data_IF_940060281839
#
_entry.id   IF_940060281839
#
_cell.length_a   1.000
_cell.length_b   1.000
_cell.length_c   1.000
_cell.angle_alpha   90.00
_cell.angle_beta   90.00
_cell.angle_gamma   90.00
#
_symmetry.space_group_name_H-M   'P 1'
#
loop_
_entity.id
_entity.type
_entity.pdbx_description
1 polymer ?
#
# COMPACT_ATOMS: atom_id res chain seq x y z
N UNK A 1 -2.94 7.04 27.97
CA UNK A 1 -1.95 7.18 27.34
C UNK A 1 -1.21 8.49 27.72
N UNK A 2 -0.28 8.82 28.11
CA UNK A 2 -0.09 10.08 28.79
C UNK A 2 -0.29 11.02 27.95
N UNK A 3 -0.59 12.72 28.92
CA UNK A 3 -0.64 13.66 28.27
C UNK A 3 0.32 14.77 27.82
N UNK A 4 1.07 13.95 27.18
CA UNK A 4 2.70 14.41 26.87
C UNK A 4 2.20 14.78 25.23
N UNK A 5 2.20 16.16 24.11
CA UNK A 5 1.77 15.74 22.80
C UNK A 5 2.87 15.80 22.00
N UNK A 6 4.33 15.74 22.79
CA UNK A 6 5.86 15.33 22.32
C UNK A 6 6.29 14.15 22.49
N UNK A 7 5.66 12.96 23.05
CA UNK A 7 6.17 11.76 23.63
C UNK A 7 6.32 11.01 22.36
N UNK A 8 7.55 10.25 22.22
CA UNK A 8 7.98 9.23 21.41
C UNK A 8 8.20 8.04 22.06
N UNK A 9 7.27 7.06 21.44
CA UNK A 9 7.54 5.82 21.84
C UNK A 9 8.22 4.56 20.50
N UNK A 10 9.23 3.81 21.12
CA UNK A 10 9.25 3.00 20.14
C UNK A 10 9.56 1.55 21.08
N UNK A 11 9.01 0.00 20.78
CA UNK A 11 9.66 -1.08 21.26
C UNK A 11 11.30 -1.54 20.96
N UNK A 12 11.87 -2.14 21.88
CA UNK A 12 13.10 -2.94 21.68
C UNK A 12 12.66 -4.53 21.66
N UNK A 13 12.75 -5.26 21.06
CA UNK A 13 12.76 -6.59 20.21
C UNK A 13 14.18 -7.10 20.87
N UNK A 14 14.26 -8.04 22.00
CA UNK A 14 15.38 -8.78 22.57
C UNK A 14 14.33 -10.46 22.61
N UNK A 15 15.30 -11.40 21.85
CA UNK A 15 14.28 -12.58 21.27
C UNK A 15 13.21 -12.40 21.03
N UNK A 16 13.00 -11.69 20.89
CA UNK A 16 11.12 -11.69 20.11
C UNK A 16 11.11 -11.57 18.13
N UNK A 17 10.19 -12.00 17.62
CA UNK A 17 9.69 -11.52 16.34
C UNK A 17 8.47 -10.38 16.20
N UNK A 18 8.45 -9.42 15.64
CA UNK A 18 7.53 -8.22 15.22
C UNK A 18 6.07 -8.95 15.94
N UNK A 19 5.39 -10.50 15.33
CA UNK A 19 4.55 -11.39 15.00
C UNK A 19 4.25 -11.95 16.79
N UNK A 20 5.13 -12.19 17.64
CA UNK A 20 5.20 -12.10 18.80
C UNK A 20 4.11 -11.51 19.56
N UNK A 21 4.25 -9.61 19.61
CA UNK A 21 3.79 -8.53 20.18
C UNK A 21 2.28 -8.44 19.55
N UNK A 22 2.06 -8.50 20.80
CA UNK A 22 -0.03 -8.21 20.98
C UNK A 22 -0.01 -6.86 21.26
N UNK A 23 -1.27 -6.44 20.68
CA UNK A 23 -1.76 -4.87 21.13
C UNK A 23 -2.21 -4.65 22.46
N UNK A 24 -1.75 -3.30 22.73
CA UNK A 24 -1.64 -2.68 22.33
C UNK A 24 -0.42 -1.98 21.51
N UNK A 25 0.68 -2.78 22.22
CA UNK A 25 2.37 -2.75 22.18
C UNK A 25 2.63 -3.26 20.33
N UNK A 26 1.84 -3.87 19.97
CA UNK A 26 2.02 -4.32 18.54
C UNK A 26 2.01 -2.87 17.23
N UNK A 27 1.04 -1.50 18.19
CA UNK A 27 1.00 -0.54 16.92
C UNK A 27 2.31 0.29 17.09
N UNK A 28 3.13 0.20 17.95
CA UNK A 28 4.34 0.64 17.97
C UNK A 28 5.52 0.78 17.18
N UNK A 29 6.67 1.57 16.77
CA UNK A 29 7.63 0.70 15.64
C UNK A 29 8.29 -0.22 16.79
N UNK A 30 8.60 -1.32 15.76
CA UNK A 30 9.47 -2.27 16.35
C UNK A 30 11.19 -1.78 16.39
N UNK A 31 11.71 -1.92 16.75
CA UNK A 31 13.45 -2.15 16.41
C UNK A 31 13.79 -3.38 16.98
N UNK A 32 14.61 -4.38 16.29
CA UNK A 32 15.46 -5.25 16.75
C UNK A 32 16.66 -5.58 16.98
N UNK A 33 16.97 -6.38 17.66
CA UNK A 33 18.44 -6.60 18.13
C UNK A 33 19.68 -6.72 16.92
N UNK A 34 19.03 -6.20 15.67
CA UNK A 34 20.08 -5.71 14.10
C UNK A 34 20.99 -4.62 14.33
N UNK A 35 22.26 -4.39 13.91
CA UNK A 35 22.77 -3.39 13.95
C UNK A 35 22.31 -2.66 13.11
N UNK A 36 21.43 -2.51 12.06
CA UNK A 36 20.68 -1.56 11.20
C UNK A 36 19.89 -0.48 11.71
N UNK A 37 19.18 -1.60 12.63
CA UNK A 37 17.96 -1.01 13.57
C UNK A 37 18.13 -0.02 14.58
N UNK A 38 19.34 -0.98 15.67
CA UNK A 38 19.36 0.27 16.66
C UNK A 38 20.07 0.85 16.48
N UNK A 39 20.84 1.23 15.27
CA UNK A 39 21.26 2.18 14.37
C UNK A 39 19.86 3.64 13.85
N UNK A 40 19.32 2.99 13.48
CA UNK A 40 17.92 3.88 13.12
C UNK A 40 17.20 3.89 14.23
N UNK A 41 17.25 3.64 15.53
CA UNK A 41 16.93 4.01 16.58
C UNK A 41 17.51 4.81 17.91
N UNK A 42 18.54 5.16 16.83
CA UNK A 42 19.88 6.19 17.68
C UNK A 42 20.11 7.60 16.81
N UNK A 43 19.87 7.17 15.70
CA UNK A 43 19.87 8.67 14.64
C UNK A 43 17.88 9.46 14.90
N UNK A 44 17.22 8.78 15.27
CA UNK A 44 15.64 8.52 15.94
C UNK A 44 15.94 9.74 17.14
N UNK A 45 16.34 9.43 18.09
CA UNK A 45 16.57 9.61 19.46
C UNK A 45 17.45 10.80 19.05
N UNK A 46 18.38 11.17 18.01
CA UNK A 46 19.27 11.89 18.13
C UNK A 46 18.63 13.23 17.30
N UNK A 47 17.37 12.55 16.28
CA UNK A 47 16.30 13.70 15.75
C UNK A 47 15.77 14.60 16.33
N UNK A 48 15.28 13.83 17.44
CA UNK A 48 13.82 14.21 18.39
C UNK A 48 14.51 15.21 19.38
N UNK A 49 16.19 14.87 19.78
CA UNK A 49 16.93 16.21 20.72
C UNK A 49 16.90 17.06 19.96
N UNK A 50 17.52 17.18 18.57
CA UNK A 50 17.67 18.67 17.52
C UNK A 50 15.89 18.65 16.92
N UNK A 51 14.88 18.24 17.39
CA UNK A 51 13.95 19.30 17.52
C UNK A 51 13.32 19.73 18.56
N UNK A 52 13.70 19.44 19.97
CA UNK A 52 13.06 19.80 21.28
C UNK A 52 13.97 20.58 21.96
N UNK A 53 15.22 21.59 20.71
CA UNK A 53 15.50 22.85 20.46
C UNK A 53 17.02 22.09 21.25
N UNK A 54 17.18 21.47 21.56
CA UNK A 54 18.77 21.05 22.18
C UNK A 54 19.73 20.92 21.16
N UNK A 55 20.98 21.00 21.03
CA UNK A 55 21.99 20.94 20.50
C UNK A 55 22.34 18.72 19.95
N UNK A 56 22.03 18.06 18.66
CA UNK A 56 22.58 17.27 18.48
C UNK A 56 23.42 16.75 18.56
N UNK A 57 23.88 15.63 18.38
CA UNK A 57 25.01 15.00 17.63
C UNK A 57 25.34 15.16 15.80
N UNK A 58 26.67 15.26 15.89
CA UNK A 58 26.85 15.79 14.10
C UNK A 58 26.76 13.88 13.77
N UNK A 59 26.02 13.24 12.81
CA UNK A 59 25.65 12.42 12.33
C UNK A 59 27.00 11.82 11.78
N UNK A 60 28.12 12.19 11.31
CA UNK A 60 29.34 11.43 11.18
C UNK A 60 30.10 11.10 12.80
N UNK A 61 30.24 12.00 13.65
CA UNK A 61 30.75 11.49 15.20
C UNK A 61 29.66 10.84 15.80
N UNK A 62 27.88 10.40 15.22
CA UNK A 62 27.32 9.30 15.42
C UNK A 62 27.44 8.34 15.41
N UNK A 63 27.68 8.18 14.32
CA UNK A 63 28.39 7.24 13.40
C UNK A 63 29.51 6.30 14.10
N UNK A 64 30.27 7.15 14.43
CA UNK A 64 31.96 6.39 14.63
C UNK A 64 31.74 6.36 15.76
N UNK A 65 30.60 7.24 17.29
CA UNK A 65 30.51 6.82 18.47
C UNK A 65 30.06 5.38 18.61
N UNK A 66 29.16 5.47 17.68
CA UNK A 66 27.88 3.72 17.35
C UNK A 66 28.67 2.94 17.27
N UNK A 67 29.82 3.07 16.28
CA UNK A 67 30.85 2.02 15.63
C UNK A 67 31.56 1.34 16.65
N UNK A 68 32.31 1.94 17.40
CA UNK A 68 32.74 2.11 19.12
C UNK A 68 32.52 1.18 19.76
N UNK A 69 30.96 1.69 20.47
CA UNK A 69 30.20 1.26 21.21
C UNK A 69 29.57 -0.25 20.53
N UNK A 70 29.24 -0.39 19.35
CA UNK A 70 28.29 -1.89 18.89
C UNK A 70 28.84 -3.17 19.62
N UNK A 71 30.35 -3.11 19.20
CA UNK A 71 30.86 -4.63 19.52
C UNK A 71 30.74 -5.22 21.20
N UNK A 72 30.38 -3.76 22.03
CA UNK A 72 30.12 -4.08 23.46
C UNK A 72 28.81 -4.48 23.92
N UNK A 73 27.72 -3.61 23.22
CA UNK A 73 26.24 -3.91 22.80
C UNK A 73 25.77 -4.95 22.38
N UNK A 74 26.26 -5.42 20.88
CA UNK A 74 26.54 -6.53 20.57
C UNK A 74 26.40 -8.23 21.54
N UNK A 75 27.67 -8.41 22.02
CA UNK A 75 27.70 -9.30 23.12
C UNK A 75 26.59 -8.71 24.53
N UNK A 76 26.25 -7.77 24.54
CA UNK A 76 25.31 -7.93 25.43
C UNK A 76 23.76 -8.42 25.13
N UNK A 77 23.16 -8.37 23.75
CA UNK A 77 22.31 -8.78 23.56
C UNK A 77 22.64 -10.27 23.65
N UNK A 78 23.90 -10.97 23.20
CA UNK A 78 24.12 -12.28 22.94
C UNK A 78 23.71 -12.94 24.45
N UNK A 79 24.63 -12.57 25.22
CA UNK A 79 24.91 -13.30 26.60
C UNK A 79 23.08 -13.00 26.78
N UNK A 80 22.13 -11.98 26.75
CA UNK A 80 20.53 -11.79 27.14
C UNK A 80 20.13 -13.57 26.55
N UNK A 81 20.26 -13.31 24.91
CA UNK A 81 19.47 -14.21 24.51
C UNK A 81 20.17 -15.84 25.13
N UNK A 82 21.10 -16.03 25.76
CA UNK A 82 21.80 -16.96 26.01
C UNK A 82 21.20 -17.86 27.33
N UNK A 83 20.54 -16.63 28.18
CA UNK A 83 19.79 -16.85 29.26
C UNK A 83 18.88 -17.56 29.38
N UNK A 84 18.09 -17.80 27.86
CA UNK A 84 16.41 -18.08 27.77
C UNK A 84 16.01 -19.43 28.74
N UNK A 85 15.15 -18.68 29.84
CA UNK A 85 14.54 -19.90 30.10
C UNK A 85 13.75 -20.82 29.27
N UNK A 86 13.32 -21.99 29.65
CA UNK A 86 12.96 -23.62 28.45
C UNK A 86 10.96 -23.07 29.05
N UNK A 87 10.76 -21.77 27.80
CA UNK A 87 9.27 -21.73 28.13
C UNK A 87 9.36 -21.94 26.71
N UNK A 88 8.02 -23.06 26.21
CA UNK A 88 7.65 -22.67 24.75
C UNK A 88 6.96 -21.14 24.78
N UNK A 89 7.47 -20.00 23.85
CA UNK A 89 6.40 -19.08 23.96
C UNK A 89 5.28 -19.70 22.67
N UNK A 90 3.75 -19.66 23.11
CA UNK A 90 2.71 -20.37 22.25
C UNK A 90 2.84 -19.25 21.47
N UNK A 91 2.80 -19.90 19.70
CA UNK A 91 2.84 -19.28 18.81
C UNK A 91 1.27 -18.95 18.36
N UNK A 92 1.25 -17.64 17.96
CA UNK A 92 -0.44 -17.20 17.93
C UNK A 92 -0.88 -17.74 16.79
N UNK A 93 -1.91 -17.95 17.20
CA UNK A 93 -2.82 -18.68 15.64
C UNK A 93 -3.11 -18.41 14.23
N UNK A 94 -3.00 -18.86 13.59
CA UNK A 94 -3.51 -17.96 11.79
C UNK A 94 -4.96 -17.52 11.95
N UNK A 95 -5.73 -18.27 12.60
CA UNK A 95 -6.90 -17.49 12.75
C UNK A 95 -7.12 -15.84 13.61
N UNK A 96 -6.50 -16.07 15.12
CA UNK A 96 -6.43 -14.99 15.53
C UNK A 96 -5.17 -13.55 14.59
N UNK A 97 -4.49 -13.96 14.27
CA UNK A 97 -3.98 -12.97 13.56
C UNK A 97 -4.91 -12.39 12.29
N UNK A 98 -5.90 -13.51 11.27
CA UNK A 98 -6.46 -13.18 10.91
C UNK A 98 -7.56 -12.09 11.29
N UNK A 99 -8.48 -12.77 12.54
CA UNK A 99 -9.23 -11.81 13.08
C UNK A 99 -8.57 -10.23 13.25
N UNK A 100 -7.32 -10.44 14.04
CA UNK A 100 -6.95 -9.19 14.56
C UNK A 100 -6.78 -8.56 13.25
N UNK A 101 -6.61 -8.69 12.34
CA UNK A 101 -6.49 -7.98 11.42
C UNK A 101 -7.46 -7.29 10.44
N UNK A 102 -8.58 -7.94 10.47
CA UNK A 102 -10.11 -7.52 10.14
C UNK A 102 -10.56 -7.05 10.86
N UNK A 103 -10.24 -6.72 12.46
CA UNK A 103 -10.23 -5.94 13.31
C UNK A 103 -10.03 -4.04 13.17
N UNK A 104 -8.64 -4.49 13.14
CA UNK A 104 -7.44 -3.42 12.66
C UNK A 104 -8.19 -2.85 11.51
N UNK A 105 -8.37 -3.44 10.36
CA UNK A 105 -9.06 -2.41 9.27
C UNK A 105 -10.64 -1.90 9.09
N UNK A 106 -11.41 -2.69 10.36
CA UNK A 106 -12.58 -2.16 10.69
C UNK A 106 -12.50 -0.77 11.53
N UNK A 107 -11.30 -1.08 12.68
CA UNK A 107 -11.02 0.28 13.07
C UNK A 107 -10.69 1.76 12.42
N UNK A 108 -10.03 1.38 11.27
CA UNK A 108 -9.12 2.27 10.41
C UNK A 108 -10.00 2.69 9.58
N UNK A 109 -10.80 1.91 8.99
CA UNK A 109 -12.37 2.20 8.16
C UNK A 109 -12.99 3.22 9.01
N UNK A 110 -13.75 3.04 10.22
CA UNK A 110 -14.51 3.74 11.14
C UNK A 110 -13.72 5.33 11.57
N UNK A 111 -12.39 5.39 12.02
CA UNK A 111 -11.50 6.13 12.02
C UNK A 111 -11.54 7.02 10.49
N UNK A 112 -11.21 6.61 10.10
CA UNK A 112 -11.69 7.78 8.61
C UNK A 112 -13.01 8.12 8.26
N UNK A 113 -14.38 7.58 8.47
CA UNK A 113 -15.11 8.25 8.63
C UNK A 113 -15.93 9.22 9.41
N UNK A 114 -15.35 8.69 10.59
CA UNK A 114 -15.22 10.08 11.50
C UNK A 114 -14.44 11.13 11.44
N UNK A 115 -13.24 11.34 10.62
CA UNK A 115 -12.61 12.43 10.57
C UNK A 115 -12.97 12.80 9.35
N UNK A 116 -13.71 12.66 8.15
CA UNK A 116 -14.43 13.33 6.90
C UNK A 116 -15.59 13.88 7.93
N UNK A 117 -16.25 13.40 8.83
CA UNK A 117 -17.33 14.04 9.38
C UNK A 117 -17.14 15.60 10.09
N UNK A 118 -16.29 15.53 11.25
CA UNK A 118 -15.55 16.34 11.72
C UNK A 118 -14.88 17.69 10.84
N UNK A 119 -14.75 17.28 9.78
CA UNK A 119 -13.92 18.19 8.81
C UNK A 119 -15.10 19.44 7.62
N UNK A 120 -16.26 18.48 7.84
CA UNK A 120 -17.55 18.53 6.99
C UNK A 120 -18.75 19.49 7.56
N UNK A 121 -18.70 19.84 9.10
CA UNK A 121 -19.63 20.83 9.88
C UNK A 121 -19.66 22.25 8.64
N UNK A 122 -18.78 22.72 7.59
CA UNK A 122 -19.05 23.58 7.22
C UNK A 122 -18.53 23.62 5.45
N UNK A 123 -20.12 23.78 5.11
CA UNK A 123 -20.64 23.81 3.30
C UNK A 123 -19.88 22.57 2.64
N UNK A 124 -20.70 21.25 2.33
CA UNK A 124 -20.60 20.80 1.18
C UNK A 124 -21.78 19.47 0.92
N UNK A 125 -22.70 20.58 0.72
CA UNK A 125 -24.29 19.71 0.12
C UNK A 125 -23.40 18.86 -1.13
N UNK A 126 -23.69 17.48 -0.44
CA UNK A 126 -23.64 16.20 -1.56
C UNK A 126 -23.68 16.46 -3.27
N UNK A 127 -22.96 16.96 -3.82
CA UNK A 127 -23.17 17.34 -5.17
C UNK A 127 -23.11 16.03 -5.61
N UNK A 128 -24.26 15.28 -6.19
CA UNK A 128 -24.91 14.09 -6.62
C UNK A 128 -24.49 14.69 -8.51
N UNK A 129 -23.50 14.32 -9.08
CA UNK A 129 -23.02 14.89 -10.42
C UNK A 129 -24.16 14.32 -11.34
N UNK A 130 -24.99 14.45 -11.81
CA UNK A 130 -25.98 13.89 -12.51
C UNK A 130 -27.44 12.85 -12.28
N UNK A 131 -28.29 13.09 -12.09
CA UNK A 131 -29.44 11.93 -11.41
C UNK A 131 -29.64 10.94 -12.62
N UNK A 132 -29.88 9.58 -12.30
CA UNK A 132 -30.23 8.59 -12.61
C UNK A 132 -30.94 8.62 -14.23
N UNK A 133 -31.77 9.53 -14.16
CA UNK A 133 -32.45 9.75 -15.77
C UNK A 133 -31.19 10.32 -16.20
N UNK A 134 -30.32 11.26 -15.94
CA UNK A 134 -29.00 11.65 -17.44
C UNK A 134 -28.59 10.48 -17.40
N UNK A 135 -28.23 9.36 -16.69
CA UNK A 135 -26.88 8.18 -16.72
C UNK A 135 -28.04 7.44 -18.08
N UNK A 136 -29.42 7.06 -17.59
CA UNK A 136 -30.30 6.38 -18.26
C UNK A 136 -30.11 6.89 -20.29
N UNK A 137 -29.96 8.35 -20.02
CA UNK A 137 -29.86 9.12 -21.10
C UNK A 137 -28.53 8.03 -21.79
N UNK A 138 -27.63 9.04 -21.62
CA UNK A 138 -26.54 8.17 -22.26
C UNK A 138 -25.95 6.83 -21.89
N UNK A 139 -26.48 6.36 -21.51
CA UNK A 139 -26.62 4.56 -22.01
C UNK A 139 -27.63 4.16 -22.86
N UNK A 140 -28.61 4.86 -23.08
CA UNK A 140 -29.58 4.58 -24.20
C UNK A 140 -29.06 5.28 -25.12
N UNK A 141 -28.13 6.12 -25.40
CA UNK A 141 -27.92 6.65 -26.73
C UNK A 141 -26.22 5.61 -27.08
N UNK A 142 -25.55 4.92 -26.01
CA UNK A 142 -24.33 4.43 -26.45
C UNK A 142 -24.62 3.17 -26.91
N UNK A 143 -25.63 2.41 -26.14
CA UNK A 143 -26.41 0.93 -26.82
C UNK A 143 -27.10 1.34 -27.89
N UNK A 144 -27.52 2.13 -28.19
CA UNK A 144 -28.34 2.47 -29.57
C UNK A 144 -27.11 2.66 -30.46
N UNK A 145 -25.92 3.41 -30.56
CA UNK A 145 -24.69 3.70 -31.57
C UNK A 145 -24.31 2.25 -31.73
N UNK A 146 -23.89 1.80 -30.79
CA UNK A 146 -23.14 0.46 -30.85
C UNK A 146 -24.28 -1.16 -31.37
N UNK A 147 -25.23 -1.25 -31.22
CA UNK A 147 -26.62 -1.99 -31.85
C UNK A 147 -26.80 -1.13 -32.98
N UNK A 148 -26.18 -0.16 -33.35
CA UNK A 148 -26.86 0.19 -34.83
C UNK A 148 -25.57 0.29 -36.16
N UNK A 149 -24.44 0.62 -35.30
CA UNK A 149 -23.09 0.02 -35.27
C UNK A 149 -23.01 -1.68 -36.09
N UNK A 150 -23.58 -2.53 -35.05
CA UNK A 150 -23.81 -4.03 -35.14
C UNK A 150 -24.84 -4.50 -36.99
N UNK A 151 -25.93 -3.80 -36.52
CA UNK A 151 -26.81 -3.65 -37.85
C UNK A 151 -25.94 -4.06 -38.68
N UNK A 152 -25.42 -2.86 -39.05
CA UNK A 152 -24.87 -2.46 -40.72
C UNK A 152 -23.56 -3.20 -41.13
N UNK A 153 -23.12 -3.69 -39.92
CA UNK A 153 -21.91 -4.47 -40.20
C UNK A 153 -22.81 -5.76 -40.76
N UNK A 154 -23.29 -6.83 -40.42
CA UNK A 154 -24.38 -7.65 -40.89
C UNK A 154 -25.11 -7.77 -41.91
N UNK A 155 -25.52 -6.47 -42.61
CA UNK A 155 -26.18 -6.11 -43.53
C UNK A 155 -25.14 -6.08 -45.20
N UNK A 156 -23.99 -5.52 -44.63
CA UNK A 156 -22.53 -5.63 -45.36
C UNK A 156 -22.46 -7.26 -45.59
N UNK A 157 -22.40 -7.88 -44.82
CA UNK A 157 -22.04 -9.64 -44.80
C UNK A 157 -22.99 -10.22 -45.69
N UNK A 158 -24.74 -10.16 -45.72
CA UNK A 158 -25.41 -10.36 -46.45
C UNK A 158 -25.63 -10.30 -47.77
N UNK A 159 -25.23 -9.26 -48.55
CA UNK A 159 -25.10 -8.58 -49.58
C UNK A 159 -24.35 -9.77 -50.60
N UNK A 160 -25.42 -10.61 -51.72
CA UNK A 160 -24.68 -11.60 -52.22
C UNK A 160 -23.87 -11.12 -53.01
N UNK A 161 -23.23 -11.41 -54.20
CA UNK A 161 -22.64 -10.82 -55.43
C UNK A 161 -23.53 -10.70 -56.36
N UNK A 162 -23.24 -9.24 -57.10
CA UNK A 162 -23.43 -9.06 -58.15
C UNK A 162 -23.13 -9.40 -59.66
N UNK A 163 -23.89 -10.65 -59.81
CA UNK A 163 -24.14 -11.34 -60.95
C UNK A 163 -24.54 -10.46 -62.26
N UNK A 164 -23.81 -9.49 -62.99
CA UNK A 164 -23.86 -8.91 -64.04
C UNK A 164 -22.47 -9.31 -64.70
N UNK A 165 -21.95 -10.32 -65.24
CA UNK A 165 -22.08 -10.76 -66.77
C UNK A 165 -21.13 -9.70 -67.41
N UNK A 166 -20.11 -10.63 -68.46
CA UNK A 166 -19.50 -10.43 -69.49
C UNK A 166 -18.44 -9.20 -69.87
N UNK A 167 -17.41 -9.84 -69.93
CA UNK A 167 -16.65 -10.34 -71.15
C UNK A 167 -15.12 -10.95 -70.75
N UNK A 168 -14.75 -11.42 -71.67
CA UNK A 168 -13.28 -12.25 -71.06
C UNK A 168 -12.27 -11.30 -72.28
N UNK A 169 -11.21 -12.17 -72.59
CA UNK A 169 -9.91 -11.76 -72.10
C UNK A 169 -8.58 -11.07 -72.58
N UNK A 170 -7.28 -10.73 -72.51
CA UNK A 170 -6.29 -10.23 -73.28
C UNK A 170 -4.88 -10.73 -72.64
N UNK A 171 -4.43 -11.40 -72.45
CA UNK A 171 -2.63 -12.03 -72.56
C UNK A 171 -2.22 -10.57 -72.81
N UNK A 172 -0.77 -10.70 -71.69
CA UNK A 172 0.18 -11.44 -71.89
C UNK A 172 1.45 -10.57 -71.08
N UNK A 173 2.46 -12.09 -70.64
CA UNK A 173 3.76 -11.24 -70.51
C UNK A 173 4.75 -10.87 -69.50
N UNK A 174 5.11 -11.16 -68.06
CA UNK A 174 6.15 -11.04 -67.31
C UNK A 174 7.29 -10.74 -68.72
N UNK A 175 8.25 -10.21 -68.51
CA UNK A 175 9.02 -10.71 -66.93
C UNK A 175 9.72 -9.14 -66.73
N UNK A 176 10.63 -9.14 -65.67
CA UNK A 176 11.92 -9.72 -65.31
C UNK A 176 12.09 -8.85 -64.16
N UNK A 177 12.77 -9.09 -62.48
CA UNK A 177 13.86 -8.99 -61.89
C UNK A 177 15.10 -8.37 -62.40
N UNK A 178 16.06 -7.45 -61.42
CA UNK A 178 17.21 -7.55 -60.89
C UNK A 178 16.36 -7.16 -59.20
#
# INVERSE_FOLDING_TARGET
>A
MSKTKDAHVCTLLVGLEPSDIEQPLAQFQHTTTRQEDIRGLVRAINSAVSKSGEKGVADSLLDEVFDTYWPRLAKAFEATLAIKEQGETPQRSEREMLQEILELLRSQERRQLTALDDKHVGQAALAVPLSWAEWAKVERELISDYLRSRVTEREREKKPPSDSDKTPPTERKTPDKP
#
